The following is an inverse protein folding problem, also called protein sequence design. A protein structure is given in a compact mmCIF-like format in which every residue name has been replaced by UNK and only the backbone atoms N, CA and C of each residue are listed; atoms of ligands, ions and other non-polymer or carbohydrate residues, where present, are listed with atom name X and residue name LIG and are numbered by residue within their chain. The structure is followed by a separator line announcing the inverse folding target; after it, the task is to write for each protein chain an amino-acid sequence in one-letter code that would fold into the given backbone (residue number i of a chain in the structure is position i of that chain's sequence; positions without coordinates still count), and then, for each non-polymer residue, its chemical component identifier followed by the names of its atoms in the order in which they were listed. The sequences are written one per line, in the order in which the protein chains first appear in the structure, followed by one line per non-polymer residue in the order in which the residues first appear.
data_IF_581976300501
#
_entry.id   IF_581976300501
#
_cell.length_a   1.000
_cell.length_b   1.000
_cell.length_c   1.000
_cell.angle_alpha   90.00
_cell.angle_beta   90.00
_cell.angle_gamma   90.00
#
_symmetry.space_group_name_H-M   'P 1'
#
loop_
_entity.id
_entity.type
_entity.pdbx_description
1 polymer ?
#
# COMPACT_ATOMS: atom_id res chain seq x y z
N UNK A 1 5.10 -0.61 25.72
CA UNK A 1 3.77 -1.04 25.26
C UNK A 1 4.34 -2.01 23.91
N UNK A 2 5.53 -2.26 23.60
CA UNK A 2 5.35 -3.36 22.24
C UNK A 2 6.04 -4.73 22.27
N UNK A 3 5.29 -5.70 23.57
CA UNK A 3 6.20 -6.89 24.03
C UNK A 3 5.22 -7.92 23.58
N UNK A 4 4.31 -8.13 22.86
CA UNK A 4 3.67 -8.84 21.97
C UNK A 4 2.89 -9.10 20.55
N UNK A 5 4.54 -8.93 20.30
CA UNK A 5 4.48 -8.84 18.48
C UNK A 5 4.98 -10.68 17.77
N UNK A 6 4.68 -11.10 18.40
CA UNK A 6 4.43 -13.03 18.30
C UNK A 6 3.27 -13.24 17.76
N UNK A 7 3.97 -13.22 16.46
CA UNK A 7 2.49 -13.95 14.89
C UNK A 7 1.74 -12.98 14.31
N UNK A 8 2.54 -11.93 13.30
CA UNK A 8 1.35 -11.09 12.47
C UNK A 8 2.10 -11.31 11.46
N UNK A 9 1.42 -12.20 9.72
CA UNK A 9 1.15 -12.02 8.84
C UNK A 9 1.47 -10.75 8.05
N UNK A 10 2.95 -10.50 7.45
CA UNK A 10 2.79 -9.54 6.67
C UNK A 10 2.91 -9.55 5.18
N UNK A 11 2.11 -10.08 4.13
CA UNK A 11 2.13 -9.90 2.86
C UNK A 11 3.27 -8.55 2.33
N UNK A 12 4.46 -8.81 2.13
CA UNK A 12 5.60 -8.07 1.52
C UNK A 12 5.44 -7.88 -0.14
N UNK A 13 5.16 -6.72 -0.91
CA UNK A 13 4.97 -6.56 -2.12
C UNK A 13 6.79 -5.57 -2.10
N UNK A 14 7.45 -6.09 -3.42
CA UNK A 14 8.71 -5.11 -4.25
C UNK A 14 8.34 -5.03 -5.48
N UNK A 15 8.08 -6.12 -6.19
CA UNK A 15 7.62 -5.95 -7.71
C UNK A 15 6.14 -5.93 -8.01
N UNK A 16 6.36 -5.04 -9.07
CA UNK A 16 5.28 -4.51 -10.29
C UNK A 16 4.43 -5.95 -10.12
N UNK A 17 3.14 -6.07 -10.36
CA UNK A 17 2.11 -6.90 -10.44
C UNK A 17 0.82 -6.40 -11.17
N UNK A 18 0.54 -6.50 -12.22
CA UNK A 18 -0.56 -6.27 -12.49
C UNK A 18 -2.12 -6.31 -12.14
N UNK A 19 -2.68 -5.24 -11.73
CA UNK A 19 -4.65 -5.10 -10.83
C UNK A 19 -4.78 -6.59 -10.51
N UNK A 20 -5.47 -7.30 -11.92
CA UNK A 20 -5.96 -8.57 -12.30
C UNK A 20 -5.52 -9.92 -11.31
N UNK A 21 -4.11 -9.40 -10.24
CA UNK A 21 -3.75 -10.63 -9.88
C UNK A 21 -4.07 -10.44 -8.33
N UNK A 22 -4.51 -9.29 -7.50
CA UNK A 22 -4.96 -9.12 -6.59
C UNK A 22 -6.15 -10.26 -5.58
N UNK A 23 -6.88 -10.56 -6.36
CA UNK A 23 -7.41 -11.44 -5.99
C UNK A 23 -7.23 -13.04 -5.89
N UNK A 24 -6.13 -13.05 -6.60
CA UNK A 24 -4.75 -14.39 -6.43
C UNK A 24 -4.33 -14.43 -5.15
N UNK A 25 -3.82 -12.63 -4.63
CA UNK A 25 -3.28 -12.20 -3.40
C UNK A 25 -4.36 -13.03 -1.81
N UNK A 26 -5.52 -12.86 -1.94
CA UNK A 26 -6.40 -12.84 -1.52
C UNK A 26 -6.80 -14.69 -0.79
N UNK A 27 -6.59 -15.01 -2.13
CA UNK A 27 -6.94 -16.44 -2.12
C UNK A 27 -6.04 -17.27 -1.86
N UNK A 28 -4.91 -17.12 -1.89
CA UNK A 28 -3.50 -17.83 -1.58
C UNK A 28 -3.39 -17.33 0.05
N UNK A 29 -3.34 -16.31 0.71
CA UNK A 29 -3.29 -15.42 1.93
C UNK A 29 -4.27 -16.49 2.84
N UNK A 30 -5.70 -17.17 1.87
CA UNK A 30 -6.37 -18.17 2.56
C UNK A 30 -6.53 -19.20 2.82
N UNK A 31 -5.67 -19.98 1.78
CA UNK A 31 -4.98 -21.11 1.32
C UNK A 31 -4.12 -21.29 2.53
N UNK A 32 -2.96 -20.47 2.59
CA UNK A 32 -2.20 -20.47 3.75
C UNK A 32 -2.74 -20.33 5.05
N UNK A 33 -3.70 -19.74 5.91
CA UNK A 33 -3.91 -19.66 6.55
C UNK A 33 -5.04 -21.00 6.79
N UNK A 34 -5.33 -21.35 6.28
CA UNK A 34 -5.73 -22.32 6.24
C UNK A 34 -4.96 -24.19 6.39
N UNK A 35 -3.96 -23.88 5.86
CA UNK A 35 -2.71 -24.71 5.58
C UNK A 35 -1.89 -24.85 7.01
N UNK A 36 -1.44 -23.96 7.87
CA UNK A 36 -0.87 -23.38 8.67
C UNK A 36 -1.93 -23.07 10.04
N UNK A 37 -2.22 -23.91 10.94
CA UNK A 37 -2.79 -23.86 12.13
C UNK A 37 -2.85 -22.63 12.95
N UNK A 38 -1.19 -22.89 13.62
CA UNK A 38 -0.77 -21.09 14.01
C UNK A 38 -0.82 -20.33 13.21
N UNK A 39 -0.86 -19.87 12.25
CA UNK A 39 -1.25 -18.35 11.85
C UNK A 39 -2.48 -17.79 12.39
N UNK A 40 -2.65 -16.68 12.94
CA UNK A 40 -3.94 -16.29 13.16
C UNK A 40 -4.77 -15.55 11.90
N UNK A 41 -5.86 -15.56 11.64
CA UNK A 41 -6.46 -15.21 10.70
C UNK A 41 -7.34 -13.83 11.05
N UNK A 42 -7.52 -13.93 11.99
CA UNK A 42 -7.88 -12.43 12.99
C UNK A 42 -6.57 -11.01 12.95
N UNK A 43 -5.50 -11.72 12.50
CA UNK A 43 -4.91 -10.57 13.01
C UNK A 43 -3.53 -11.02 11.52
N UNK A 44 -4.09 -10.68 10.83
CA UNK A 44 -3.32 -10.41 9.06
C UNK A 44 -3.49 -8.67 8.95
N UNK A 45 -2.42 -8.27 8.36
CA UNK A 45 -1.73 -7.68 7.89
C UNK A 45 -0.75 -7.52 6.57
N UNK A 46 -1.35 -6.21 6.30
CA UNK A 46 -0.44 -5.97 4.78
C UNK A 46 0.48 -4.94 4.90
N UNK A 47 1.80 -4.76 4.26
CA UNK A 47 2.71 -3.95 4.31
C UNK A 47 3.47 -3.92 2.95
N UNK A 48 3.95 -3.04 2.17
CA UNK A 48 4.91 -2.88 0.97
C UNK A 48 5.42 -1.29 1.03
N UNK A 49 6.86 -1.31 0.38
CA UNK A 49 6.91 -0.04 0.06
C UNK A 49 6.66 0.21 -1.13
N UNK A 50 6.65 1.93 -1.84
CA UNK A 50 6.73 1.68 -3.19
C UNK A 50 5.71 1.26 -4.12
N UNK A 51 5.53 0.46 -5.22
CA UNK A 51 4.40 0.28 -6.16
C UNK A 51 4.17 -0.83 -4.63
N UNK A 52 4.79 -1.63 -3.68
CA UNK A 52 4.08 -2.74 -2.83
C UNK A 52 3.02 -1.63 -1.77
N UNK A 53 3.24 -0.33 -1.54
CA UNK A 53 2.79 0.43 -0.65
C UNK A 53 1.55 0.86 -1.78
N UNK A 54 1.63 1.18 -2.74
CA UNK A 54 0.27 1.09 -3.51
C UNK A 54 -0.62 -0.15 -3.51
N UNK A 55 0.33 -0.95 -3.72
CA UNK A 55 -0.49 -2.86 -3.87
C UNK A 55 -0.99 -2.85 -2.14
N UNK A 56 -0.44 -2.16 -0.87
CA UNK A 56 -0.65 -2.57 0.25
C UNK A 56 -1.60 -1.90 0.86
N UNK A 57 -2.38 -0.77 -0.32
CA UNK A 57 -3.34 0.51 -0.19
C UNK A 57 -4.83 -0.37 -0.53
N UNK A 58 -4.53 -0.80 -2.08
CA UNK A 58 -5.01 -1.69 -3.17
C UNK A 58 -6.20 -2.73 -2.33
N UNK A 59 -5.08 -3.96 -2.11
CA UNK A 59 -5.39 -5.14 -1.16
C UNK A 59 -6.88 -5.16 -0.33
N UNK A 60 -6.74 -3.96 0.51
CA UNK A 60 -8.14 -4.10 1.08
C UNK A 60 -9.45 -3.68 0.59
N UNK A 61 -9.00 -2.43 -0.32
CA UNK A 61 -10.24 -2.76 -1.53
C UNK A 61 -10.85 -3.80 -2.42
N UNK A 62 -9.75 -5.00 -2.86
CA UNK A 62 -9.76 -6.12 -3.12
C UNK A 62 -10.39 -7.29 -2.52
N UNK A 63 -10.39 -7.15 -1.29
CA UNK A 63 -10.55 -7.73 -0.46
C UNK A 63 -12.21 -7.98 0.20
N UNK A 64 -12.59 -9.30 0.57
CA UNK A 64 -13.46 -8.78 1.48
C UNK A 64 -13.27 -7.68 2.84
N UNK A 65 -14.32 -7.38 2.96
CA UNK A 65 -14.21 -6.36 4.55
C UNK A 65 -13.69 -6.95 5.53
N UNK A 66 -12.80 -6.13 6.26
CA UNK A 66 -12.14 -6.29 7.51
C UNK A 66 -11.28 -7.76 7.21
N UNK A 67 -10.76 -8.43 5.82
CA UNK A 67 -10.02 -9.34 6.01
C UNK A 67 -8.74 -8.86 6.38
N UNK A 68 -8.01 -7.61 6.02
CA UNK A 68 -6.94 -7.14 6.48
C UNK A 68 -7.33 -5.93 7.80
N UNK A 69 -6.44 -6.52 8.87
CA UNK A 69 -6.71 -5.72 9.97
C UNK A 69 -6.07 -4.21 9.83
N UNK A 70 -4.97 -4.46 9.45
CA UNK A 70 -3.94 -3.01 9.22
C UNK A 70 -3.57 -3.34 7.46
N UNK A 71 -3.24 -1.77 7.06
CA UNK A 71 -2.34 -1.45 6.24
C UNK A 71 -1.16 -0.97 6.34
N UNK A 72 -0.07 -0.69 5.87
CA UNK A 72 1.30 0.18 5.96
C UNK A 72 1.95 -0.11 4.95
N UNK A 73 1.52 1.43 4.05
CA UNK A 73 2.13 1.83 3.10
C UNK A 73 2.80 2.84 3.48
N UNK A 74 4.27 2.23 2.51
CA UNK A 74 5.46 3.28 2.77
C UNK A 74 6.08 3.55 1.46
N UNK A 75 6.03 4.93 1.22
CA UNK A 75 5.97 5.72 -0.08
C UNK A 75 5.05 5.50 -1.37
N UNK A 76 3.73 5.49 -1.22
CA UNK A 76 3.42 4.66 -1.95
C UNK A 76 2.77 5.45 -2.97
N UNK A 77 2.59 4.72 -4.21
CA UNK A 77 2.47 5.52 -5.50
C UNK A 77 0.42 6.04 -5.66
N UNK A 78 0.55 6.97 -5.12
CA UNK A 78 -1.02 7.04 -5.24
C UNK A 78 -1.82 7.51 -6.71
N UNK A 79 -1.07 8.37 -7.54
CA UNK A 79 -1.54 8.31 -8.83
C UNK A 79 -0.38 8.41 -9.45
N UNK A 80 -0.70 7.48 -10.80
CA UNK A 80 0.36 6.79 -12.01
C UNK A 80 0.94 8.17 -12.53
N UNK A 81 -0.39 9.39 -12.86
CA UNK A 81 -0.26 10.21 -13.50
C UNK A 81 1.16 11.25 -13.29
N UNK A 82 1.46 11.35 -12.07
CA UNK A 82 2.45 12.31 -11.04
C UNK A 82 3.57 11.35 -10.92
N UNK A 83 3.86 10.06 -11.72
CA UNK A 83 5.09 9.28 -11.57
C UNK A 83 6.18 9.28 -12.69
N UNK A 84 6.92 8.68 -12.64
CA UNK A 84 7.68 9.28 -13.99
C UNK A 84 6.88 7.87 -15.35
N UNK A 85 7.47 9.06 -16.08
CA UNK A 85 6.84 8.77 -17.65
C UNK A 85 7.21 7.67 -18.28
N UNK A 86 8.55 7.05 -18.06
CA UNK A 86 9.30 5.89 -18.84
C UNK A 86 8.73 4.88 -17.75
N UNK A 87 8.50 4.58 -16.69
CA UNK A 87 7.65 3.68 -16.02
C UNK A 87 6.15 3.57 -16.19
N UNK A 88 5.50 4.65 -15.99
CA UNK A 88 4.16 4.05 -16.39
C UNK A 88 3.49 3.81 -17.94
N UNK A 89 4.35 4.32 -18.89
CA UNK A 89 4.39 4.26 -20.10
C UNK A 89 4.86 2.28 -20.08
N UNK A 90 5.36 1.95 -19.89
CA UNK A 90 6.06 0.11 -19.92
C UNK A 90 5.39 -0.45 -19.33
N UNK A 91 4.75 0.26 -18.11
CA UNK A 91 3.76 -0.45 -17.79
C UNK A 91 2.20 -0.92 -17.55
N UNK A 92 1.77 0.90 -18.10
CA UNK A 92 0.41 1.05 -18.12
C UNK A 92 0.00 0.78 -19.72
N UNK A 93 1.17 0.74 -20.49
CA UNK A 93 1.04 1.02 -22.08
C UNK A 93 0.73 2.36 -22.17
N UNK A 94 -0.20 2.55 -23.72
CA UNK A 94 -1.50 3.66 -24.12
C UNK A 94 -2.84 3.39 -23.31
N UNK A 95 -2.63 2.90 -21.64
CA UNK A 95 -3.92 3.69 -20.97
C UNK A 95 -4.41 4.40 -21.03
N UNK A 96 -5.91 4.50 -21.05
CA UNK A 96 -6.82 5.28 -21.11
C UNK A 96 -6.77 6.12 -19.96
N UNK A 97 -7.49 7.51 -20.16
CA UNK A 97 -7.80 8.40 -18.58
C UNK A 97 -8.90 7.07 -17.95
N UNK A 98 -9.50 5.95 -17.88
CA UNK A 98 -10.01 5.10 -17.49
C UNK A 98 -9.08 4.73 -16.65
N UNK A 99 -8.33 3.81 -17.13
CA UNK A 99 -6.90 2.86 -16.52
C UNK A 99 -6.37 3.88 -15.38
N UNK A 100 -5.97 4.79 -15.51
CA UNK A 100 -5.67 5.75 -14.40
C UNK A 100 -6.22 6.17 -13.39
N UNK A 101 -7.29 6.10 -13.71
CA UNK A 101 -8.97 6.78 -12.48
C UNK A 101 -8.71 5.38 -11.91
N UNK A 102 -9.15 4.19 -12.36
CA UNK A 102 -8.95 3.13 -11.60
C UNK A 102 -7.97 2.31 -11.07
N UNK A 103 -6.34 2.81 -10.99
CA UNK A 103 -5.85 2.63 -10.68
C UNK A 103 -4.74 4.06 -9.34
N UNK A 104 -5.83 4.53 -9.65
CA UNK A 104 -5.68 5.86 -8.25
C UNK A 104 -6.15 5.35 -6.70
N UNK A 105 -5.33 5.37 -6.00
CA UNK A 105 -6.30 4.74 -4.64
C UNK A 105 -6.54 6.16 -3.93
N UNK A 106 -6.21 7.08 -4.08
CA UNK A 106 -7.13 8.23 -3.87
C UNK A 106 -8.49 8.51 -3.87
N UNK A 107 -9.14 7.73 -5.19
CA UNK A 107 -10.14 7.86 -5.51
C UNK A 107 -11.06 6.57 -4.74
N UNK A 108 -10.79 5.84 -4.15
CA UNK A 108 -12.01 5.00 -3.18
C UNK A 108 -11.09 4.22 -1.86
N UNK A 109 -11.36 5.58 -0.73
CA UNK A 109 -10.79 5.27 0.53
C UNK A 109 -11.70 4.77 1.54
N UNK A 110 -12.95 4.14 1.44
CA UNK A 110 -13.79 3.65 2.12
C UNK A 110 -13.57 2.10 3.19
N UNK A 111 -12.38 1.30 2.35
CA UNK A 111 -12.58 0.42 2.55
C UNK A 111 -11.31 0.57 4.24
N UNK A 112 -11.30 1.62 4.11
CA UNK A 112 -9.59 1.98 5.52
C UNK A 112 -10.96 2.50 6.76
N UNK A 113 -12.34 2.57 6.55
CA UNK A 113 -12.97 2.91 7.35
C UNK A 113 -13.18 1.33 8.61
N UNK A 114 -12.71 0.39 8.16
CA UNK A 114 -12.43 -0.69 8.83
C UNK A 114 -10.86 -1.56 8.85
N UNK A 115 -10.32 -1.27 8.09
CA UNK A 115 -8.48 -1.15 8.01
C UNK A 115 -7.53 0.09 8.41
N UNK A 116 -6.98 -0.18 9.46
CA UNK A 116 -6.19 0.88 10.10
C UNK A 116 -5.02 1.12 9.12
N UNK A 117 -4.85 2.34 8.95
CA UNK A 117 -3.70 1.91 7.89
C UNK A 117 -2.55 3.37 8.49
N UNK A 118 -1.10 3.00 8.26
CA UNK A 118 -0.12 3.66 8.76
C UNK A 118 0.59 4.40 7.08
N UNK A 119 0.67 5.28 7.10
CA UNK A 119 1.35 5.77 6.05
C UNK A 119 2.44 6.42 6.19
N UNK A 120 3.44 6.08 5.89
CA UNK A 120 5.37 6.34 6.06
C UNK A 120 5.55 7.06 4.35
N UNK A 121 6.18 8.02 4.73
CA UNK A 121 6.99 8.99 3.69
C UNK A 121 7.84 9.64 3.87
N UNK A 122 8.77 9.38 3.31
CA UNK A 122 9.69 10.66 2.74
C UNK A 122 9.56 12.43 2.40
N UNK A 123 9.93 13.63 3.17
CA UNK A 123 9.58 14.50 2.33
C UNK A 123 10.95 14.72 1.09
N UNK A 124 11.80 14.42 1.18
CA UNK A 124 12.98 14.45 0.22
C UNK A 124 12.88 13.04 -0.95
N UNK A 125 12.00 12.71 -0.85
CA UNK A 125 11.99 11.54 -1.70
C UNK A 125 11.65 12.10 -3.20
N UNK A 126 12.49 11.44 -4.17
CA UNK A 126 12.99 12.04 -5.15
C UNK A 126 12.16 10.76 -6.77
N UNK A 127 12.25 9.96 -6.07
CA UNK A 127 11.32 8.94 -6.46
C UNK A 127 10.18 8.86 -6.53
N UNK A 128 9.73 8.43 -5.56
CA UNK A 128 7.73 8.88 -5.05
C UNK A 128 7.57 9.79 -4.62
N UNK A 129 7.42 11.36 -5.34
CA UNK A 129 7.20 12.61 -4.42
C UNK A 129 6.22 12.70 -3.63
N UNK A 130 6.44 13.29 -2.54
CA UNK A 130 5.42 13.04 -1.50
C UNK A 130 4.21 13.59 -1.55
N UNK A 131 3.61 14.32 -2.77
CA UNK A 131 2.98 14.73 -3.46
C UNK A 131 1.62 13.52 -3.11
N UNK A 132 2.10 12.22 -3.48
CA UNK A 132 1.42 11.36 -3.29
C UNK A 132 0.88 10.73 -2.37
N UNK A 133 1.36 10.69 -1.41
CA UNK A 133 0.95 10.71 0.46
C UNK A 133 0.00 11.72 0.89
N UNK A 134 0.27 12.87 0.07
CA UNK A 134 -0.52 14.25 0.28
C UNK A 134 -1.66 13.89 -0.50
N UNK A 135 -1.92 13.68 -0.69
CA UNK A 135 -3.41 13.18 -2.06
C UNK A 135 -4.23 12.67 -1.48
N UNK A 136 -3.26 11.00 -0.90
CA UNK A 136 -4.20 10.36 -0.28
C UNK A 136 -4.55 10.47 0.88
N UNK A 137 -3.58 11.51 1.88
CA UNK A 137 -3.77 11.99 3.18
C UNK A 137 -5.59 12.89 2.90
N UNK A 138 -5.21 13.45 1.54
CA UNK A 138 -6.37 14.93 1.55
C UNK A 138 -7.91 13.77 1.19
N UNK A 139 -7.97 12.87 0.48
CA UNK A 139 -8.32 12.12 0.25
C UNK A 139 -9.45 11.09 1.70
N UNK A 140 -8.31 10.77 2.58
CA UNK A 140 -8.78 10.13 3.49
C UNK A 140 -9.56 11.08 4.37
N UNK A 141 -8.64 12.57 4.94
CA UNK A 141 -9.46 13.55 5.51
C UNK A 141 -11.00 13.70 4.76
N UNK A 142 -11.13 13.97 3.90
CA UNK A 142 -12.36 14.03 3.11
C UNK A 142 -13.43 13.62 3.47
N UNK A 143 -13.18 12.33 3.75
CA UNK A 143 -14.10 10.93 3.70
C UNK A 143 -14.33 10.81 5.28
N UNK A 144 -13.52 11.16 6.21
CA UNK A 144 -13.40 11.45 7.45
C UNK A 144 -13.02 9.53 8.31
N UNK A 145 -12.00 9.87 7.70
CA UNK A 145 -11.23 8.23 7.94
C UNK A 145 -9.95 9.03 8.29
N UNK A 146 -9.68 8.26 9.89
CA UNK A 146 -8.99 7.84 10.71
C UNK A 146 -7.67 7.60 9.86
N UNK A 147 -6.23 7.84 10.26
CA UNK A 147 -5.15 7.33 9.94
C UNK A 147 -3.88 7.74 10.24
N UNK A 148 -2.73 6.58 10.58
CA UNK A 148 -1.69 6.94 11.31
C UNK A 148 -0.82 7.79 10.24
N UNK A 149 -0.24 8.41 10.48
CA UNK A 149 1.39 9.25 9.28
C UNK A 149 2.69 9.46 10.05
N UNK A 150 3.33 9.19 9.43
CA UNK A 150 5.35 8.87 9.83
C UNK A 150 5.80 9.77 8.45
N UNK A 151 6.33 10.64 9.36
CA UNK A 151 6.82 11.56 7.98
C UNK A 151 8.32 11.18 8.34
N UNK A 152 9.26 11.56 7.45
CA UNK A 152 10.57 11.68 7.80
C UNK A 152 11.14 12.49 6.17
N UNK A 153 12.36 12.91 6.76
CA UNK A 153 13.15 13.99 5.66
C UNK A 153 14.03 13.56 4.96
N UNK A 154 14.23 12.16 5.03
CA UNK A 154 14.79 10.96 4.18
C UNK A 154 13.93 9.16 4.66
N UNK A 155 13.51 8.88 3.83
CA UNK A 155 12.79 7.45 3.93
C UNK A 155 13.71 6.49 3.45
N UNK A 156 14.62 6.10 4.84
CA UNK A 156 15.91 5.45 4.21
C UNK A 156 15.62 4.08 5.08
N UNK A 157 14.68 3.25 4.75
CA UNK A 157 14.81 1.69 5.65
C UNK A 157 15.69 0.73 4.62
N UNK A 158 15.81 1.23 2.98
CA UNK A 158 16.97 0.53 2.24
C UNK A 158 17.18 1.19 0.92
N UNK A 159 18.32 1.93 1.06
CA UNK A 159 19.76 2.04 0.01
C UNK A 159 20.63 2.62 0.88
N UNK A 160 21.37 1.72 0.75
CA UNK A 160 22.87 1.76 1.53
C UNK A 160 24.01 2.49 0.79
N UNK A 161 23.41 3.29 -0.11
CA UNK A 161 24.43 4.10 -1.13
C UNK A 161 24.14 5.40 -1.16
N UNK A 162 23.60 6.08 0.03
CA UNK A 162 23.83 7.60 0.49
C UNK A 162 24.35 7.88 1.58
N UNK A 163 25.15 7.26 1.84
CA UNK A 163 26.24 7.50 3.39
C UNK A 163 27.72 7.15 2.39
N UNK A 164 28.14 8.19 1.71
CA UNK A 164 29.63 8.59 1.53
C UNK A 164 29.73 10.23 2.17
#
# INVERSE_FOLDING_TARGET
MFHRLLWRIALVFQDFFPEKHFHIIYSLSRQVIKRYPFLDANRLSVYGWSYGGYAAALLPERAPESFFKCAVCVAPVANFLYYDATYTERYMGNADNSAYNSADISKNVEHFKKTRLLLVHGLYDDNVHFQNSAMFMEALQENNIDFDVMVSSIICFIDSHTVN
#
